data_IF_038709464249
#
_entry.id   IF_038709464249
#
_cell.length_a   1.000
_cell.length_b   1.000
_cell.length_c   1.000
_cell.angle_alpha   90.00
_cell.angle_beta   90.00
_cell.angle_gamma   90.00
#
_symmetry.space_group_name_H-M   'P 1'
#
loop_
_entity.id
_entity.type
_entity.pdbx_description
1 polymer ?
#
# COMPACT_ATOMS: atom_id res chain seq x y z
N UNK A 1 -1.92 6.78 -3.05
CA UNK A 1 -2.57 6.40 -1.93
C UNK A 1 -4.08 6.12 -2.25
N UNK A 2 -4.86 6.48 -3.27
CA UNK A 2 -5.97 6.56 -3.48
C UNK A 2 -6.49 5.66 -4.71
N UNK A 3 -5.99 4.51 -4.82
CA UNK A 3 -6.33 3.54 -5.75
C UNK A 3 -7.47 2.30 -5.35
N UNK A 4 -7.49 2.61 -3.68
CA UNK A 4 -8.50 1.77 -3.00
C UNK A 4 -9.48 2.28 -3.22
N UNK A 5 -9.99 3.91 -3.80
CA UNK A 5 -10.83 4.65 -4.00
C UNK A 5 -11.08 4.15 -5.87
N UNK A 6 -10.19 4.62 -6.24
CA UNK A 6 -10.37 4.65 -7.96
C UNK A 6 -10.62 3.37 -8.33
N UNK A 7 -9.95 2.13 -7.99
CA UNK A 7 -10.32 1.01 -8.86
C UNK A 7 -11.91 0.53 -8.38
N UNK A 8 -12.04 0.72 -7.57
CA UNK A 8 -13.96 0.14 -7.30
C UNK A 8 -14.33 0.93 -7.46
N UNK A 9 -14.80 2.25 -7.51
CA UNK A 9 -15.32 3.77 -7.97
C UNK A 9 -15.92 3.09 -9.46
N UNK A 10 -14.63 3.08 -10.22
CA UNK A 10 -14.39 3.03 -12.03
C UNK A 10 -14.61 1.64 -11.95
N UNK A 11 -14.58 0.85 -11.50
CA UNK A 11 -15.40 -0.76 -11.97
C UNK A 11 -16.47 -0.93 -11.72
N UNK A 12 -17.20 0.15 -10.70
CA UNK A 12 -18.92 0.43 -10.22
C UNK A 12 -19.06 0.81 -11.93
N UNK A 13 -18.45 2.44 -12.25
CA UNK A 13 -18.87 2.60 -13.62
C UNK A 13 -18.90 1.60 -14.62
N UNK A 14 -18.04 0.80 -14.52
CA UNK A 14 -17.77 0.02 -15.59
C UNK A 14 -19.05 -0.93 -15.80
N UNK A 15 -18.88 -1.66 -14.71
CA UNK A 15 -20.19 -2.49 -13.98
C UNK A 15 -21.82 -2.24 -14.55
N UNK A 16 -22.34 -0.48 -14.19
CA UNK A 16 -23.46 -0.61 -14.65
C UNK A 16 -23.56 -0.20 -15.33
N UNK A 17 -22.87 0.51 -16.68
CA UNK A 17 -23.05 1.09 -17.64
C UNK A 17 -23.01 0.07 -18.87
N UNK A 18 -22.17 -1.34 -18.27
CA UNK A 18 -22.29 -2.49 -19.11
C UNK A 18 -23.79 -2.96 -18.98
N UNK A 19 -24.70 -2.58 -17.80
CA UNK A 19 -25.80 -2.97 -18.36
C UNK A 19 -26.70 -2.29 -19.02
N UNK A 20 -26.76 -1.06 -19.76
CA UNK A 20 -27.37 -0.23 -20.28
C UNK A 20 -26.90 -0.04 -21.94
N UNK A 21 -25.32 -0.62 -22.09
CA UNK A 21 -24.98 -0.65 -23.26
C UNK A 21 -25.08 -1.99 -24.18
N UNK A 22 -24.45 -1.95 -25.48
CA UNK A 22 -24.95 -3.11 -26.36
C UNK A 22 -23.98 -3.98 -26.37
N UNK A 23 -24.22 -5.13 -26.78
CA UNK A 23 -22.88 -6.14 -25.96
C UNK A 23 -21.37 -5.96 -26.60
N UNK A 24 -21.15 -4.87 -27.89
CA UNK A 24 -20.30 -4.81 -28.57
C UNK A 24 -19.31 -3.25 -28.15
N UNK A 25 -20.22 -2.59 -26.90
CA UNK A 25 -19.50 -1.53 -26.27
C UNK A 25 -19.61 -2.08 -25.03
N UNK A 26 -19.58 -3.54 -24.66
CA UNK A 26 -19.28 -3.71 -22.94
C UNK A 26 -17.95 -4.18 -22.97
N UNK A 27 -17.56 -3.55 -21.98
CA UNK A 27 -15.82 -3.81 -21.26
C UNK A 27 -16.16 -5.16 -20.25
N UNK A 28 -15.53 -5.71 -20.96
CA UNK A 28 -15.09 -7.38 -20.34
C UNK A 28 -14.69 -7.42 -19.04
N UNK A 29 -14.92 -6.75 -18.19
CA UNK A 29 -14.31 -6.65 -16.96
C UNK A 29 -14.62 -7.86 -15.90
N UNK A 30 -13.58 -9.00 -15.95
CA UNK A 30 -14.01 -9.78 -15.36
C UNK A 30 -12.97 -10.06 -13.25
N UNK A 31 -12.47 -9.34 -13.16
CA UNK A 31 -12.01 -8.55 -11.66
C UNK A 31 -11.26 -7.67 -11.84
N UNK A 32 -11.12 -7.16 -10.29
CA UNK A 32 -10.26 -6.38 -10.22
C UNK A 32 -9.09 -6.88 -8.33
N UNK A 33 -7.80 -6.27 -9.07
CA UNK A 33 -6.88 -6.51 -8.17
C UNK A 33 -6.46 -5.17 -7.24
N UNK A 34 -6.66 -4.76 -6.17
CA UNK A 34 -6.47 -3.55 -5.75
C UNK A 34 -5.42 -3.54 -4.70
N UNK A 35 -4.05 -3.07 -4.14
CA UNK A 35 -3.13 -2.96 -3.34
C UNK A 35 -3.32 -2.10 -2.26
N UNK A 36 -3.28 -2.13 -0.96
CA UNK A 36 -2.97 -1.20 0.27
C UNK A 36 -4.27 -0.14 0.07
N UNK A 37 -5.14 -1.12 0.09
CA UNK A 37 -6.60 0.20 -0.38
C UNK A 37 -6.85 0.43 0.81
N UNK A 38 -6.80 1.94 0.71
CA UNK A 38 -8.10 2.73 1.32
C UNK A 38 -8.88 2.00 1.14
N UNK A 39 -10.26 1.42 2.41
CA UNK A 39 -11.32 0.85 2.28
C UNK A 39 -12.00 2.32 3.14
N UNK A 40 -11.90 1.79 4.63
CA UNK A 40 -12.90 2.09 5.38
C UNK A 40 -11.68 3.39 6.51
N UNK A 41 -12.02 4.71 6.14
CA UNK A 41 -10.65 5.58 7.14
C UNK A 41 -11.22 5.53 8.20
N UNK A 42 -11.93 4.66 8.86
CA UNK A 42 -12.45 4.67 10.47
C UNK A 42 -11.29 2.99 10.67
N UNK A 43 -11.25 2.28 10.35
CA UNK A 43 -10.59 1.05 9.91
C UNK A 43 -9.66 0.70 9.76
N UNK A 44 -9.09 1.58 8.92
CA UNK A 44 -7.75 2.00 8.39
C UNK A 44 -6.75 3.09 9.82
N UNK A 45 -7.74 3.84 9.88
CA UNK A 45 -6.79 4.48 11.33
C UNK A 45 -6.50 4.00 12.28
N UNK A 46 -7.68 2.84 12.88
CA UNK A 46 -7.47 1.97 14.11
C UNK A 46 -6.16 1.20 13.72
N UNK A 47 -6.62 0.28 12.64
CA UNK A 47 -5.52 -0.65 12.03
C UNK A 47 -3.92 0.25 12.30
N UNK A 48 -3.97 1.29 11.35
CA UNK A 48 -2.29 1.93 11.92
C UNK A 48 -1.73 1.85 13.72
N UNK A 49 -3.14 2.56 14.32
CA UNK A 49 -2.61 2.73 15.38
C UNK A 49 -1.91 0.81 15.89
N UNK A 50 -2.98 0.46 15.64
CA UNK A 50 -2.67 -1.16 16.51
C UNK A 50 -1.58 -1.83 15.65
N UNK A 51 -1.15 -1.95 14.51
CA UNK A 51 0.26 -1.97 13.34
C UNK A 51 1.00 -1.56 14.48
N UNK A 52 1.23 -0.15 14.59
CA UNK A 52 2.46 0.49 15.62
C UNK A 52 2.64 -0.16 16.76
N UNK A 53 1.72 -0.22 17.97
CA UNK A 53 1.54 -0.76 19.12
C UNK A 53 2.20 -2.14 18.65
N UNK A 54 1.82 -3.16 17.82
CA UNK A 54 2.20 -4.58 18.07
C UNK A 54 3.77 -4.50 17.14
N UNK A 55 3.90 -3.67 16.62
CA UNK A 55 5.48 -3.68 15.86
C UNK A 55 6.54 -2.61 16.49
N UNK A 56 6.17 -2.73 18.28
CA UNK A 56 7.03 -1.52 18.55
C UNK A 56 7.57 -0.48 18.41
N UNK A 57 6.25 0.53 17.45
CA UNK A 57 6.48 1.64 17.20
C UNK A 57 6.57 2.80 18.05
N UNK A 58 5.26 2.20 18.61
CA UNK A 58 4.48 3.35 20.04
C UNK A 58 4.44 2.26 21.54
N UNK A 59 4.88 3.17 22.53
CA UNK A 59 4.57 2.53 23.57
C UNK A 59 3.01 1.70 24.14
N UNK A 60 2.64 1.30 25.11
CA UNK A 60 1.29 0.80 25.54
C UNK A 60 0.45 1.99 26.03
N UNK A 61 1.16 2.91 26.53
CA UNK A 61 0.41 4.34 27.63
C UNK A 61 -0.09 5.27 25.87
N UNK A 62 1.08 5.30 24.64
CA UNK A 62 0.61 6.05 23.36
C UNK A 62 -0.62 5.24 22.77
N UNK A 63 -0.48 4.01 22.69
CA UNK A 63 -2.04 3.16 22.17
C UNK A 63 -2.96 3.30 23.22
N UNK A 64 -2.79 3.16 24.30
CA UNK A 64 -4.10 3.46 25.28
C UNK A 64 -4.78 5.20 25.02
N UNK A 65 -3.94 5.66 25.34
CA UNK A 65 -4.07 6.97 24.93
C UNK A 65 -4.81 7.47 23.74
N UNK A 66 -4.57 6.51 22.60
CA UNK A 66 -5.14 7.10 21.23
C UNK A 66 -6.80 6.19 21.46
N UNK A 67 -7.03 4.91 21.94
CA UNK A 67 -8.08 4.31 21.74
C UNK A 67 -8.86 5.07 23.29
N UNK A 68 -8.06 5.79 24.01
CA UNK A 68 -9.13 6.05 24.76
C UNK A 68 -9.88 7.49 24.37
N UNK A 69 -8.74 8.46 23.66
CA UNK A 69 -9.11 9.82 23.23
C UNK A 69 -10.12 9.84 21.66
N UNK A 70 -9.53 8.87 21.08
CA UNK A 70 -10.10 8.97 19.23
C UNK A 70 -11.19 7.79 19.46
N UNK A 71 -12.31 8.56 18.51
CA UNK A 71 -13.08 7.71 17.64
C UNK A 71 -13.45 7.27 17.01
N UNK A 72 -12.55 6.57 16.12
CA UNK A 72 -12.43 6.24 14.37
C UNK A 72 -13.36 6.26 13.82
N UNK A 73 -13.37 7.42 12.69
CA UNK A 73 -14.73 7.52 12.07
C UNK A 73 -15.76 8.49 12.24
N UNK A 74 -15.83 9.45 13.15
CA UNK A 74 -15.93 10.15 13.77
C UNK A 74 -15.03 12.07 13.23
N UNK A 75 -15.91 12.43 12.92
CA UNK A 75 -14.54 14.07 13.09
C UNK A 75 -13.63 14.02 14.33
N UNK A 76 -12.08 13.97 14.16
CA UNK A 76 -11.05 13.78 15.23
C UNK A 76 -10.97 15.29 15.71
N UNK A 77 -11.18 14.90 17.34
CA UNK A 77 -11.14 15.77 18.05
C UNK A 77 -9.74 16.02 18.64
N UNK A 78 -9.70 17.69 19.00
CA UNK A 78 -8.14 18.09 19.62
C UNK A 78 -7.62 17.34 20.18
N UNK A 79 -7.93 16.53 20.91
CA UNK A 79 -7.33 15.73 21.91
C UNK A 79 -6.95 14.62 21.64
N UNK A 80 -8.16 13.82 20.74
CA UNK A 80 -7.33 12.80 19.85
C UNK A 80 -6.05 12.96 18.65
N UNK A 81 -6.18 14.29 17.77
CA UNK A 81 -5.03 14.65 17.00
C UNK A 81 -3.86 15.04 17.91
N UNK A 82 -3.74 15.13 19.17
CA UNK A 82 -2.74 15.61 20.02
C UNK A 82 -2.11 13.76 20.86
N UNK A 83 -2.99 12.77 21.07
CA UNK A 83 -2.66 11.86 21.53
C UNK A 83 -2.02 11.04 20.35
N UNK A 84 -1.55 11.32 18.88
CA UNK A 84 -0.67 11.04 18.12
C UNK A 84 0.69 11.41 18.18
N UNK A 85 1.03 12.75 18.62
CA UNK A 85 2.07 13.28 19.02
C UNK A 85 2.86 12.45 19.46
N UNK A 86 2.81 11.24 20.10
CA UNK A 86 3.35 9.90 20.62
C UNK A 86 3.64 9.10 19.11
N UNK A 87 4.18 9.39 17.97
CA UNK A 87 3.70 8.59 16.87
C UNK A 87 5.28 9.19 16.28
N UNK A 88 6.33 9.44 17.62
CA UNK A 88 7.59 9.68 17.27
C UNK A 88 8.39 9.37 16.42
N UNK A 89 8.45 7.81 16.57
CA UNK A 89 9.32 6.84 15.57
C UNK A 89 9.37 6.55 13.85
N UNK A 90 8.00 7.10 13.57
CA UNK A 90 7.71 7.49 12.18
C UNK A 90 8.49 8.26 11.58
N UNK A 91 8.66 9.48 12.41
CA UNK A 91 9.57 10.69 12.07
C UNK A 91 11.05 10.16 11.14
N UNK A 92 11.63 9.18 11.71
CA UNK A 92 12.66 8.84 11.39
C UNK A 92 13.09 7.22 10.85
N UNK A 93 11.78 6.88 9.99
CA UNK A 93 11.62 5.37 9.29
C UNK A 93 11.14 5.81 8.51
N UNK A 94 10.55 4.53 7.61
CA UNK A 94 10.29 4.76 6.39
C UNK A 94 9.03 4.15 6.61
N UNK A 95 7.56 4.64 6.50
CA UNK A 95 6.45 4.51 7.28
C UNK A 95 5.94 3.64 6.14
N UNK A 96 6.36 3.39 4.62
CA UNK A 96 5.78 2.53 3.46
C UNK A 96 6.73 1.01 3.95
N UNK A 97 7.51 0.97 4.52
CA UNK A 97 8.31 -0.21 5.36
C UNK A 97 8.75 -0.40 6.25
N UNK A 98 8.84 -0.71 7.42
CA UNK A 98 9.00 -0.19 9.05
C UNK A 98 10.76 -0.98 9.17
N UNK A 99 11.29 -2.01 8.32
CA UNK A 99 12.15 -2.53 8.69
C UNK A 99 12.84 -2.18 7.55
N UNK A 100 13.00 -1.28 6.62
CA UNK A 100 14.03 -0.98 5.70
C UNK A 100 14.71 -0.18 5.81
N UNK A 101 16.02 0.49 5.35
CA UNK A 101 16.64 1.80 5.60
C UNK A 101 15.64 2.91 4.42
N UNK A 102 16.37 3.85 5.12
CA UNK A 102 15.50 5.20 4.69
C UNK A 102 16.59 5.48 3.30
N UNK A 103 16.26 6.87 2.67
CA UNK A 103 17.39 7.05 1.80
C UNK A 103 17.39 8.60 2.22
N UNK A 104 18.74 8.42 2.33
CA UNK A 104 19.94 9.34 3.41
C UNK A 104 20.85 10.39 1.91
N UNK A 105 19.64 11.21 1.19
CA UNK A 105 20.62 11.85 0.78
C UNK A 105 21.92 12.66 0.73
N UNK A 106 23.10 12.50 0.36
CA UNK A 106 24.68 13.15 0.68
C UNK A 106 24.55 14.61 0.27
N UNK A 107 23.66 15.11 0.22
CA UNK A 107 24.04 16.73 -0.39
C UNK A 107 23.57 17.82 1.18
N UNK A 108 24.53 18.49 0.88
CA UNK A 108 24.86 19.64 1.69
C UNK A 108 23.93 20.92 2.09
N UNK A 109 22.84 20.56 1.30
CA UNK A 109 22.16 21.92 1.14
C UNK A 109 20.34 22.15 1.05
N UNK A 110 20.12 21.31 2.28
CA UNK A 110 18.87 21.78 2.67
C UNK A 110 18.83 21.75 4.63
N UNK A 111 18.45 22.72 4.18
CA UNK A 111 18.76 23.51 5.98
C UNK A 111 17.31 23.18 6.01
N UNK A 112 16.84 21.97 6.83
CA UNK A 112 15.86 21.98 7.91
C UNK A 112 15.40 20.30 8.00
N UNK A 113 16.71 20.02 8.22
CA UNK A 113 16.59 18.40 8.99
C UNK A 113 17.65 18.02 9.86
N UNK A 114 16.97 17.71 11.18
CA UNK A 114 18.07 18.00 12.41
C UNK A 114 19.18 16.61 12.05
N UNK A 115 20.29 17.12 11.66
CA UNK A 115 21.56 16.59 11.84
C UNK A 115 21.78 15.33 12.78
N UNK A 116 21.84 14.28 12.79
CA UNK A 116 22.58 13.03 13.81
C UNK A 116 24.03 13.40 13.05
N UNK A 117 24.76 13.82 13.89
CA UNK A 117 25.89 13.83 13.28
C UNK A 117 26.56 12.28 13.80
N UNK A 118 26.91 11.16 12.95
CA UNK A 118 27.41 10.84 13.50
C UNK A 118 29.31 10.82 13.21
N UNK A 119 30.11 10.79 14.20
CA UNK A 119 30.97 11.31 13.70
C UNK A 119 31.91 10.04 12.98
N UNK A 120 32.63 11.00 12.06
CA UNK A 120 33.72 10.27 11.02
C UNK A 120 34.53 10.01 11.69
N UNK A 121 34.74 8.61 11.96
CA UNK A 121 36.39 8.20 11.63
C UNK A 121 36.12 6.61 12.58
N UNK A 122 35.25 5.97 12.50
CA UNK A 122 35.65 4.07 13.00
C UNK A 122 34.62 3.37 12.06
N UNK A 123 35.50 2.55 10.95
CA UNK A 123 35.13 1.65 9.87
C UNK A 123 34.51 0.59 10.85
N UNK A 124 33.38 1.23 11.17
CA UNK A 124 32.72 -0.30 12.15
C UNK A 124 32.14 -1.64 10.84
N UNK A 125 31.89 -2.40 11.53
CA UNK A 125 31.28 -3.63 10.75
C UNK A 125 30.05 -3.29 10.17
N UNK A 126 28.96 -2.12 10.85
CA UNK A 126 27.81 -1.79 9.85
C UNK A 126 28.21 -1.16 8.46
N UNK A 127 29.07 -1.12 8.21
CA UNK A 127 29.72 -0.49 7.13
C UNK A 127 29.77 -1.09 5.91
N UNK A 128 29.94 -2.49 6.25
CA UNK A 128 29.86 -3.97 5.17
C UNK A 128 28.77 -4.27 4.59
N UNK A 129 27.79 -4.16 6.20
CA UNK A 129 26.44 -4.46 5.79
C UNK A 129 25.47 -3.58 5.23
N UNK A 130 26.14 -2.60 4.92
CA UNK A 130 25.06 -1.48 4.04
C UNK A 130 25.75 -1.70 2.71
N UNK A 131 26.98 -2.60 2.13
CA UNK A 131 27.62 -2.76 1.37
C UNK A 131 27.02 -4.05 0.37
N UNK A 132 26.17 -4.96 1.19
CA UNK A 132 25.66 -5.94 0.35
C UNK A 132 24.25 -5.39 -0.40
N UNK A 133 23.93 -5.89 -1.26
CA UNK A 133 22.71 -5.21 -2.32
C UNK A 133 21.49 -5.85 -1.59
N UNK A 134 20.65 -5.19 -0.38
CA UNK A 134 19.60 -4.93 0.07
C UNK A 134 18.78 -4.80 -1.52
N UNK A 135 17.94 -5.80 -1.74
CA UNK A 135 17.21 -5.88 -2.83
C UNK A 135 15.98 -4.84 -3.47
N UNK A 136 16.09 -3.83 -2.09
CA UNK A 136 15.64 -2.44 -2.08
C UNK A 136 16.38 -1.77 -2.02
N UNK A 137 16.04 -0.53 -3.10
CA UNK A 137 16.62 0.65 -3.14
C UNK A 137 15.63 2.23 -2.46
N UNK A 138 16.04 2.70 -1.23
CA UNK A 138 15.02 3.72 -1.01
C UNK A 138 14.94 4.60 -1.45
N UNK A 139 16.14 5.19 -2.29
CA UNK A 139 16.23 6.13 -3.32
C UNK A 139 15.81 6.06 -5.01
N UNK A 140 14.77 4.97 -4.85
CA UNK A 140 14.30 4.59 -6.19
C UNK A 140 14.30 5.58 -7.11
N UNK A 141 12.77 6.91 -5.96
CA UNK A 141 12.16 7.56 -6.64
C UNK A 141 13.11 8.53 -6.88
N UNK A 142 14.02 8.86 -6.53
CA UNK A 142 15.06 10.11 -7.05
C UNK A 142 15.58 9.66 -8.30
N UNK A 143 16.18 8.50 -8.62
CA UNK A 143 16.70 8.22 -9.71
C UNK A 143 15.18 8.14 -10.39
N UNK A 144 14.13 7.74 -10.77
CA UNK A 144 13.31 7.59 -11.61
C UNK A 144 12.67 9.47 -11.77
N UNK A 145 12.54 10.20 -10.32
CA UNK A 145 12.29 12.03 -11.35
C UNK A 145 13.27 12.35 -11.98
N UNK A 146 14.57 11.78 -11.71
CA UNK A 146 15.82 12.34 -12.57
C UNK A 146 15.94 11.81 -13.94
N UNK A 147 15.13 10.71 -13.92
CA UNK A 147 15.14 9.72 -15.48
C UNK A 147 14.15 10.42 -16.42
N UNK A 148 12.65 10.99 -15.82
CA UNK A 148 11.54 10.89 -16.44
C UNK A 148 11.51 13.02 -16.63
N UNK A 149 12.52 13.36 -15.64
CA UNK A 149 13.28 14.82 -15.95
C UNK A 149 14.14 15.08 -17.35
N UNK A 150 14.85 14.07 -17.93
CA UNK A 150 15.51 14.08 -19.13
C UNK A 150 15.25 14.38 -20.49
N UNK A 151 15.56 15.38 -21.36
CA UNK A 151 14.42 15.99 -22.20
C UNK A 151 14.58 15.03 -23.64
N UNK A 152 15.80 14.12 -23.29
CA UNK A 152 15.33 12.87 -24.62
C UNK A 152 14.49 11.72 -24.54
N UNK A 153 14.28 11.68 -22.59
CA UNK A 153 13.06 10.39 -22.08
C UNK A 153 11.69 11.44 -22.55
N UNK A 154 11.59 12.71 -22.21
CA UNK A 154 10.32 13.62 -22.14
C UNK A 154 10.06 13.59 -23.82
N UNK A 155 10.97 13.58 -24.58
CA UNK A 155 10.70 13.61 -26.35
C UNK A 155 10.35 12.21 -26.63
N UNK A 156 10.80 10.65 -26.47
CA UNK A 156 10.00 9.90 -26.72
C UNK A 156 9.14 9.32 -25.78
N UNK A 157 8.62 9.94 -24.92
CA UNK A 157 7.32 9.45 -24.34
C UNK A 157 5.98 10.58 -24.21
N UNK A 158 6.68 11.37 -25.71
CA UNK A 158 6.10 12.45 -26.06
C UNK A 158 5.30 13.57 -24.93
N UNK A 159 5.93 13.35 -24.16
CA UNK A 159 5.66 14.79 -22.59
C UNK A 159 5.87 15.20 -22.84
N UNK A 160 5.69 16.57 -21.88
CA UNK A 160 6.05 17.93 -22.13
C UNK A 160 5.87 19.02 -23.79
N UNK A 161 4.68 18.72 -24.49
CA UNK A 161 5.61 18.69 -25.42
C UNK A 161 4.61 20.11 -25.86
N UNK A 162 4.48 20.79 -24.60
CA UNK A 162 3.76 21.97 -25.27
C UNK A 162 4.90 23.15 -23.50
N UNK A 163 5.58 22.63 -23.53
CA UNK A 163 6.94 23.11 -22.41
C UNK A 163 5.74 23.89 -21.41
N UNK A 164 5.92 22.56 -20.85
CA UNK A 164 5.13 23.13 -18.61
C UNK A 164 6.48 23.55 -18.12
N UNK A 165 5.84 24.57 -17.24
CA UNK A 165 7.54 25.35 -16.51
C UNK A 165 7.41 24.46 -14.89
N UNK A 166 7.16 23.38 -15.39
CA UNK A 166 7.74 22.23 -13.93
C UNK A 166 8.19 21.37 -14.47
N UNK A 167 9.18 20.88 -13.36
CA UNK A 167 9.54 19.21 -13.39
C UNK A 167 8.08 18.60 -12.97
N UNK A 168 8.40 17.44 -14.05
CA UNK A 168 8.13 16.01 -13.23
C UNK A 168 8.16 15.50 -11.83
N UNK A 169 7.22 15.26 -10.99
CA UNK A 169 7.12 14.90 -9.52
C UNK A 169 6.48 13.31 -9.48
N UNK A 170 6.88 12.41 -8.60
CA UNK A 170 6.08 11.41 -8.37
C UNK A 170 4.73 11.64 -7.82
N UNK A 171 4.67 12.90 -6.85
CA UNK A 171 2.85 12.86 -6.33
C UNK A 171 3.31 14.88 -6.52
N UNK A 172 1.91 14.63 -7.03
CA UNK A 172 1.45 16.72 -7.07
C UNK A 172 0.87 16.60 -5.82
N UNK A 173 1.21 17.89 -5.20
CA UNK A 173 0.64 18.58 -4.02
C UNK A 173 -0.38 19.79 -4.79
N UNK A 174 -0.26 19.86 -5.75
CA UNK A 174 -1.64 20.70 -6.73
C UNK A 174 -2.85 19.63 -6.40
N UNK A 175 -2.97 18.56 -6.94
CA UNK A 175 -4.07 17.97 -7.17
C UNK A 175 -4.25 17.83 -5.17
N UNK A 176 -5.65 18.41 -4.96
CA UNK A 176 -5.96 17.70 -3.31
C UNK A 176 -7.36 17.20 -3.71
N UNK A 177 -7.74 15.85 -3.36
CA UNK A 177 -8.79 15.48 -3.32
C UNK A 177 -9.60 15.19 -1.97
N UNK A 178 -10.77 16.25 -2.10
CA UNK A 178 -11.65 16.51 -0.71
C UNK A 178 -12.71 16.18 -0.56
N UNK A 179 -13.49 15.50 -2.08
CA UNK A 179 -14.45 14.97 -2.00
C UNK A 179 -14.87 13.36 -2.31
N UNK A 180 -14.30 12.75 -1.79
CA UNK A 180 -13.57 10.88 -1.20
C UNK A 180 -15.02 10.88 -0.38
N UNK A 181 -15.41 9.84 -0.98
CA UNK A 181 -16.26 9.11 0.53
C UNK A 181 -15.54 8.30 1.20
N UNK A 182 -15.57 8.49 2.79
CA UNK A 182 -15.07 7.94 3.72
C UNK A 182 -14.57 6.19 3.42
N UNK A 183 -15.71 5.41 2.58
CA UNK A 183 -15.43 4.19 2.50
C UNK A 183 -16.23 3.41 1.08
N UNK A 184 -15.27 2.73 0.90
CA UNK A 184 -15.97 1.89 -0.70
C UNK A 184 -16.43 0.50 -0.15
N UNK A 185 -16.59 0.09 0.85
CA UNK A 185 -17.57 -1.04 1.10
C UNK A 185 -18.24 -1.47 0.70
N UNK A 186 -19.64 -0.37 0.66
CA UNK A 186 -20.61 -0.83 -0.32
C UNK A 186 -20.58 -0.81 -1.78
N UNK A 187 -19.51 -0.42 -2.43
CA UNK A 187 -19.39 -0.19 -4.05
C UNK A 187 -18.42 -2.14 -3.84
N UNK A 188 -17.51 -2.34 -2.74
CA UNK A 188 -16.99 -3.79 -3.11
C UNK A 188 -17.95 -5.10 -2.89
N UNK A 189 -18.97 -4.29 -1.94
CA UNK A 189 -20.30 -5.69 -2.02
C UNK A 189 -21.15 -6.20 -2.90
N UNK A 190 -20.97 -4.24 -3.89
CA UNK A 190 -22.10 -4.71 -5.04
C UNK A 190 -21.33 -5.06 -6.00
N UNK A 191 -19.78 -4.88 -6.12
CA UNK A 191 -19.00 -5.74 -7.15
C UNK A 191 -19.09 -7.23 -6.98
N UNK A 192 -19.17 -7.75 -6.19
CA UNK A 192 -18.72 -9.46 -5.28
C UNK A 192 -20.55 -9.68 -5.68
N UNK A 193 -21.56 -9.19 -5.71
CA UNK A 193 -22.54 -9.61 -5.89
C UNK A 193 -23.12 -9.44 -7.24
N UNK A 194 -22.55 -8.49 -8.29
CA UNK A 194 -21.74 -8.90 -9.62
C UNK A 194 -21.18 -9.88 -9.87
N UNK A 195 -20.90 -10.87 -9.32
CA UNK A 195 -19.83 -11.96 -9.90
C UNK A 195 -18.34 -11.21 -10.11
N UNK A 196 -18.27 -10.35 -9.50
CA UNK A 196 -16.68 -9.98 -10.23
C UNK A 196 -15.79 -10.02 -8.89
N UNK A 197 -14.76 -10.89 -9.48
CA UNK A 197 -13.71 -11.50 -8.67
C UNK A 197 -12.94 -10.16 -8.16
N UNK A 198 -12.70 -10.06 -6.84
CA UNK A 198 -12.00 -8.93 -6.57
C UNK A 198 -10.80 -9.78 -5.49
N UNK A 199 -9.61 -8.90 -5.79
CA UNK A 199 -8.24 -9.59 -5.16
C UNK A 199 -8.16 -8.60 -4.09
N UNK A 200 -8.33 -8.32 -2.50
CA UNK A 200 -7.71 -7.70 -1.87
C UNK A 200 -6.73 -7.53 -1.45
N UNK A 201 -5.69 -7.28 -1.33
CA UNK A 201 -4.29 -7.21 -1.08
C UNK A 201 -3.51 -6.03 -0.83
N UNK A 202 -2.53 -6.00 0.10
CA UNK A 202 -1.81 -4.23 0.15
C UNK A 202 -0.97 -4.29 -0.97
N UNK A 203 -0.39 -2.76 -1.20
CA UNK A 203 0.75 -2.14 -1.91
C UNK A 203 0.05 -0.77 -2.19
N UNK A 204 0.77 0.17 -2.37
CA UNK A 204 0.54 1.60 -3.20
C UNK A 204 1.13 1.91 -4.64
N UNK A 205 0.57 2.13 -4.80
CA UNK A 205 0.68 2.88 -7.03
C UNK A 205 1.01 2.08 -8.18
N UNK A 206 1.36 0.78 -7.33
CA UNK A 206 1.32 -0.59 -8.36
C UNK A 206 1.81 -1.82 -7.93
N UNK A 207 0.73 -2.75 -8.12
CA UNK A 207 0.38 -4.59 -7.61
C UNK A 207 0.88 -4.76 -6.34
N UNK A 208 0.23 -5.90 -5.39
CA UNK A 208 1.38 -6.78 -4.17
C UNK A 208 1.39 -6.48 -2.79
N UNK A 209 0.82 -6.85 -1.83
CA UNK A 209 0.58 -6.96 -0.51
C UNK A 209 1.81 -7.29 0.88
N UNK A 210 2.27 -5.95 1.29
CA UNK A 210 3.24 -5.68 2.24
C UNK A 210 2.84 -6.13 3.48
N UNK A 211 3.47 -6.87 4.09
CA UNK A 211 3.47 -7.21 6.03
C UNK A 211 3.88 -6.10 6.73
N UNK A 212 5.30 -5.56 6.27
CA UNK A 212 5.85 -4.40 6.80
C UNK A 212 5.51 -2.77 6.37
N UNK A 213 4.61 -2.83 5.66
CA UNK A 213 3.94 -1.32 5.80
C UNK A 213 3.16 -1.00 6.61
N UNK A 214 3.73 0.08 7.16
CA UNK A 214 3.02 1.08 8.03
C UNK A 214 2.13 1.99 7.82
N UNK A 215 1.92 2.25 6.59
CA UNK A 215 1.01 3.38 6.12
C UNK A 215 -0.78 2.90 6.02
N UNK A 216 -0.55 1.26 5.95
CA UNK A 216 -2.12 0.70 5.42
C UNK A 216 -2.32 -0.34 5.72
N UNK A 217 -1.90 -0.42 6.94
CA UNK A 217 -1.69 -1.97 7.31
C UNK A 217 -2.40 -3.05 7.12
N UNK A 218 -1.94 -4.46 7.33
CA UNK A 218 -2.35 -6.02 7.40
C UNK A 218 -3.69 -5.83 8.22
N UNK A 219 -3.89 -4.93 9.40
CA UNK A 219 -4.65 -4.59 10.46
C UNK A 219 -5.76 -4.45 9.95
N UNK A 220 -5.57 -2.51 9.18
CA UNK A 220 -6.14 -2.19 8.73
C UNK A 220 -7.41 -2.60 7.69
N UNK A 221 -6.77 -3.62 6.77
CA UNK A 221 -7.72 -4.54 5.76
C UNK A 221 -8.52 -5.53 6.31
N UNK A 222 -8.14 -6.27 7.77
CA UNK A 222 -8.70 -6.88 8.56
C UNK A 222 -9.87 -6.61 9.04
N UNK A 223 -9.64 -4.96 9.75
CA UNK A 223 -10.85 -4.45 10.27
C UNK A 223 -12.09 -4.31 8.92
N UNK A 224 -11.14 -3.49 7.82
CA UNK A 224 -12.45 -3.85 6.78
C UNK A 224 -13.38 -4.83 6.60
N UNK A 225 -12.40 -6.04 6.40
CA UNK A 225 -13.29 -7.39 5.71
C UNK A 225 -14.21 -7.40 7.31
N UNK A 226 -13.51 -7.56 8.39
CA UNK A 226 -14.75 -8.17 9.40
C UNK A 226 -15.75 -6.99 9.47
N UNK A 227 -16.35 -5.38 8.82
CA UNK A 227 -17.18 -4.76 8.99
C UNK A 227 -18.10 -5.71 7.53
N UNK A 228 -17.50 -5.76 6.50
CA UNK A 228 -18.39 -6.69 5.56
C UNK A 228 -19.04 -7.74 5.45
N UNK A 229 -18.56 -8.40 6.84
CA UNK A 229 -19.28 -9.56 7.54
C UNK A 229 -19.36 -10.68 6.21
N UNK A 230 -18.36 -11.00 6.09
CA UNK A 230 -18.05 -12.02 4.79
C UNK A 230 -18.10 -13.50 5.00
N UNK A 231 -18.64 -14.51 4.76
CA UNK A 231 -18.46 -15.83 4.55
C UNK A 231 -16.82 -16.29 4.36
N UNK A 232 -16.17 -16.71 5.56
CA UNK A 232 -14.66 -17.56 4.69
C UNK A 232 -15.24 -18.77 4.60
N UNK A 233 -14.46 -19.18 3.07
CA UNK A 233 -14.81 -19.99 2.46
C UNK A 233 -13.44 -20.96 2.13
N UNK A 234 -12.33 -19.94 2.13
CA UNK A 234 -10.65 -21.05 2.52
C UNK A 234 -10.22 -20.15 3.78
N UNK A 235 -9.83 -20.73 5.04
CA UNK A 235 -9.29 -20.64 5.94
C UNK A 235 -7.77 -19.46 5.53
N UNK A 236 -7.30 -18.94 6.37
CA UNK A 236 -6.13 -18.22 6.74
C UNK A 236 -5.07 -19.53 6.51
N UNK A 237 -4.25 -19.45 5.77
CA UNK A 237 -3.51 -20.38 5.04
C UNK A 237 -2.01 -19.73 5.02
N UNK A 238 -1.11 -20.54 4.64
CA UNK A 238 -0.11 -19.82 3.81
C UNK A 238 0.15 -20.28 2.78
N UNK A 239 0.56 -19.46 1.55
CA UNK A 239 0.68 -19.85 0.22
C UNK A 239 2.27 -19.57 -0.21
N UNK A 240 2.97 -20.38 -0.74
CA UNK A 240 4.48 -20.74 -1.38
C UNK A 240 4.71 -20.29 -2.95
N UNK A 241 5.93 -19.15 -2.42
CA UNK A 241 6.76 -19.26 -4.13
C UNK A 241 7.88 -19.96 -3.87
N UNK A 242 8.08 -21.20 -5.26
CA UNK A 242 9.20 -22.14 -4.85
C UNK A 242 9.32 -22.94 -3.09
N UNK A 243 10.04 -23.01 -2.77
CA UNK A 243 10.56 -23.41 -1.68
C UNK A 243 9.92 -22.89 -0.32
N UNK A 244 9.51 -21.79 -0.63
CA UNK A 244 9.78 -20.40 0.62
C UNK A 244 8.44 -20.17 0.68
N UNK A 245 7.76 -19.86 2.03
CA UNK A 245 6.41 -19.19 2.45
C UNK A 245 6.44 -17.59 1.94
N UNK A 246 5.87 -17.54 0.84
CA UNK A 246 5.42 -16.22 0.09
C UNK A 246 4.80 -15.08 1.08
N UNK A 247 4.15 -15.57 1.59
CA UNK A 247 2.94 -14.73 2.60
C UNK A 247 1.59 -16.02 2.89
N UNK A 248 0.45 -14.97 3.42
CA UNK A 248 -0.72 -15.80 3.92
C UNK A 248 -1.80 -15.48 2.78
N UNK A 249 -3.23 -16.02 2.82
CA UNK A 249 -4.26 -15.90 2.08
C UNK A 249 -5.58 -16.62 2.64
N UNK A 250 -6.25 -15.73 2.94
CA UNK A 250 -7.32 -16.16 3.02
C UNK A 250 -8.66 -15.85 2.15
N UNK A 251 -9.87 -17.23 1.65
CA UNK A 251 -10.89 -16.54 0.92
C UNK A 251 -12.21 -16.47 1.43
N UNK A 252 -13.42 -15.47 0.68
CA UNK A 252 -14.29 -15.59 1.29
C UNK A 252 -15.08 -15.78 0.31
N UNK A 253 -16.66 -15.91 0.42
CA UNK A 253 -17.54 -16.14 -0.53
C UNK A 253 -18.04 -15.03 -0.82
N UNK A 254 -18.47 -15.64 -2.19
CA UNK A 254 -18.72 -14.31 -3.32
C UNK A 254 -17.07 -13.78 -4.21
N UNK A 255 -16.02 -14.37 -3.82
CA UNK A 255 -14.90 -14.46 -5.04
C UNK A 255 -13.95 -13.12 -4.20
N UNK A 256 -14.34 -12.81 -3.04
CA UNK A 256 -12.78 -11.96 -2.50
C UNK A 256 -11.64 -12.76 -2.07
N UNK A 257 -10.56 -12.41 -1.93
CA UNK A 257 -9.59 -13.38 -1.57
C UNK A 257 -8.31 -11.83 -1.21
N UNK A 258 -8.35 -12.34 0.08
CA UNK A 258 -7.29 -11.34 0.87
C UNK A 258 -6.02 -12.05 0.85
N UNK A 259 -4.83 -11.38 0.58
CA UNK A 259 -3.66 -11.96 -0.07
C UNK A 259 -2.04 -11.08 1.16
N UNK A 260 -1.44 -11.68 1.80
CA UNK A 260 -0.16 -10.80 1.86
C UNK A 260 1.07 -11.49 1.62
N UNK A 261 2.22 -10.68 1.51
CA UNK A 261 3.01 -11.23 0.97
C UNK A 261 4.71 -10.55 1.99
N UNK A 262 5.23 -11.88 2.72
CA UNK A 262 6.02 -11.78 3.70
C UNK A 262 7.07 -10.81 3.50
N UNK A 263 7.77 -10.02 4.03
CA UNK A 263 8.85 -8.92 4.07
C UNK A 263 8.20 -7.78 3.11
N UNK A 264 7.14 -7.91 2.93
CA UNK A 264 7.43 -6.65 1.75
C UNK A 264 6.60 -5.73 2.58
N UNK A 265 6.72 -4.18 1.69
CA UNK A 265 6.66 -2.77 1.81
C UNK A 265 5.65 -2.30 1.12
N UNK A 266 5.08 -1.49 1.24
CA UNK A 266 3.94 -0.62 0.88
C UNK A 266 3.85 -0.75 -0.48
N UNK A 267 5.18 -1.14 -1.89
CA UNK A 267 5.37 -0.99 -3.27
C UNK A 267 5.75 -2.50 -3.11
N UNK A 268 5.17 -3.72 -3.30
CA UNK A 268 5.36 -4.93 -2.76
C UNK A 268 6.14 -5.67 -4.20
N UNK A 269 5.46 -5.19 -5.33
CA UNK A 269 6.18 -5.56 -6.85
C UNK A 269 8.23 -4.86 -6.62
N UNK A 270 8.39 -3.88 -5.67
CA UNK A 270 9.71 -3.61 -5.65
C UNK A 270 10.56 -4.07 -4.96
N UNK A 271 9.57 -4.65 -3.46
CA UNK A 271 10.20 -4.90 -1.97
C UNK A 271 10.41 -6.74 -2.39
N UNK A 272 9.14 -7.50 -3.03
CA UNK A 272 9.33 -9.08 -3.40
C UNK A 272 8.65 -8.93 -4.80
N UNK A 273 9.99 -8.69 -6.25
CA UNK A 273 9.05 -9.11 -7.61
C UNK A 273 8.61 -10.20 -8.00
N UNK A 274 9.79 -11.60 -7.69
CA UNK A 274 9.12 -12.85 -7.56
C UNK A 274 7.76 -13.58 -7.49
N UNK A 275 7.48 -13.16 -6.14
CA UNK A 275 6.13 -13.23 -5.33
C UNK A 275 4.98 -12.59 -5.95
N UNK A 276 5.41 -11.16 -6.49
CA UNK A 276 4.27 -10.41 -6.99
C UNK A 276 3.91 -10.83 -8.21
N UNK A 277 4.78 -11.36 -9.39
CA UNK A 277 4.46 -11.85 -10.24
C UNK A 277 3.75 -13.11 -10.53
N UNK A 278 4.01 -14.09 -9.41
CA UNK A 278 3.53 -15.52 -8.94
C UNK A 278 1.85 -14.68 -8.91
N UNK A 279 1.64 -14.22 -7.72
CA UNK A 279 0.36 -13.50 -7.14
C UNK A 279 -0.41 -12.93 -8.32
N UNK A 280 -0.01 -11.88 -9.21
CA UNK A 280 -0.38 -11.43 -10.61
C UNK A 280 -0.82 -12.60 -11.59
N UNK A 281 -0.26 -13.67 -11.56
CA UNK A 281 -0.24 -15.18 -12.93
C UNK A 281 -1.09 -15.61 -12.22
N UNK A 282 -1.27 -15.52 -11.32
CA UNK A 282 -2.68 -16.62 -11.02
C UNK A 282 -3.74 -15.49 -10.48
N UNK A 283 -3.83 -14.36 -10.13
CA UNK A 283 -4.68 -13.85 -10.42
C UNK A 283 -5.59 -13.66 -12.35
N UNK A 284 -4.64 -13.58 -13.05
CA UNK A 284 -4.91 -13.42 -14.53
C UNK A 284 -5.51 -14.92 -14.93
N UNK A 285 -4.64 -15.62 -14.83
CA UNK A 285 -5.27 -17.24 -15.01
C UNK A 285 -6.21 -17.90 -14.10
N UNK A 286 -6.80 -16.93 -13.38
CA UNK A 286 -8.08 -17.50 -12.14
C UNK A 286 -7.65 -18.43 -11.24
N UNK A 287 -6.58 -18.66 -10.70
CA UNK A 287 -6.07 -20.25 -9.99
C UNK A 287 -5.52 -19.44 -8.69
N UNK A 288 -6.30 -20.69 -7.74
CA UNK A 288 -5.51 -20.26 -6.11
C UNK A 288 -4.21 -20.39 -5.82
N UNK A 289 -3.55 -19.56 -4.83
CA UNK A 289 -2.53 -19.33 -4.36
C UNK A 289 -1.70 -20.95 -4.29
N UNK A 290 -0.49 -21.10 -4.77
CA UNK A 290 0.17 -22.37 -4.42
C UNK A 290 -0.10 -22.52 -2.90
N UNK A 291 -0.53 -23.96 -2.39
CA UNK A 291 -0.71 -24.04 -1.17
C UNK A 291 0.82 -24.92 -0.44
N UNK A 292 1.41 -25.76 -1.21
CA UNK A 292 2.56 -26.36 -1.11
C UNK A 292 3.82 -25.77 -1.63
N UNK A 293 4.96 -26.40 -1.14
CA UNK A 293 5.98 -26.08 -2.30
C UNK A 293 6.39 -26.34 -3.21
N UNK A 294 7.28 -26.27 -4.82
CA UNK A 294 7.19 -26.70 -6.01
C UNK A 294 8.66 -26.21 -6.07
#
# INVERSE_FOLDING_TARGET
MLLGHYVPQLAEVIHDRNKKVTRDSRINLKGIMIGNPVINEATDAAGIVDYAWSHALISDEVHKLIHDSCRFGDKLTAQCNKSFTGFTAYAAINIYSIYTPVCLSSSPSSKNHTRVMSDHNLLTSQDIWGRLPYAYDPCTPHYAEKYFNRKDVQVALHANVTNIPYPYTACSSVIKWTEAPTTVIPIIQKLLKGGLRIWLYRTGSFGYSGDTDGRLPVTSTRYSLRKMRLKVESPWRSWFHKSEVAGWVETYAGGLTFVTVRGAGHQVPLFAPAQSLTLFSHFLASLPLPSSRF
#
